data_IF_425997011100
#
_entry.id   IF_425997011100
#
_cell.length_a   1.000
_cell.length_b   1.000
_cell.length_c   1.000
_cell.angle_alpha   90.00
_cell.angle_beta   90.00
_cell.angle_gamma   90.00
#
_symmetry.space_group_name_H-M   'P 1'
#
loop_
_entity.id
_entity.type
_entity.pdbx_description
1 polymer ?
#
# COMPACT_ATOMS: atom_id res chain seq x y z
N UNK A 1 17.38 -0.76 16.30
CA UNK A 1 17.10 -0.58 15.26
C UNK A 1 15.86 -1.50 14.93
N UNK A 2 15.02 -1.91 14.64
CA UNK A 2 14.06 -2.99 14.42
C UNK A 2 14.18 -3.34 13.06
N UNK A 3 14.38 -4.22 12.62
CA UNK A 3 14.00 -4.32 11.08
C UNK A 3 12.55 -4.94 10.91
N UNK A 4 11.80 -4.49 10.30
CA UNK A 4 10.03 -4.60 10.57
C UNK A 4 9.64 -4.62 8.87
N UNK A 5 8.41 -5.25 8.56
CA UNK A 5 7.75 -5.37 7.17
C UNK A 5 6.40 -4.97 7.18
N UNK A 6 6.20 -4.22 6.23
CA UNK A 6 4.90 -3.38 5.77
C UNK A 6 4.00 -4.13 4.69
N UNK A 7 3.26 -4.17 4.82
CA UNK A 7 2.35 -4.06 3.42
C UNK A 7 2.06 -3.21 2.70
N UNK A 8 2.52 -2.68 1.31
CA UNK A 8 2.04 -2.01 0.83
C UNK A 8 1.54 -2.06 -0.59
N UNK A 9 0.56 -1.55 -1.36
CA UNK A 9 0.04 -1.63 -2.71
C UNK A 9 -0.35 -0.46 -2.95
N UNK A 10 -0.07 -0.38 -4.23
CA UNK A 10 0.22 0.28 -5.45
C UNK A 10 -1.80 0.00 -6.35
N UNK A 11 -2.55 0.85 -6.00
CA UNK A 11 -3.75 1.08 -6.23
C UNK A 11 -4.08 1.34 -7.50
N UNK A 12 -5.72 1.02 -7.73
CA UNK A 12 -5.36 1.21 -9.47
C UNK A 12 -5.71 2.88 -9.82
N UNK A 13 -5.36 3.88 -9.38
CA UNK A 13 -5.04 5.00 -9.83
C UNK A 13 -3.78 5.01 -10.09
N UNK A 14 -3.08 4.61 -9.12
CA UNK A 14 -1.60 4.57 -9.39
C UNK A 14 -0.80 3.35 -10.61
N UNK A 15 -1.72 2.30 -10.81
CA UNK A 15 -1.46 1.59 -11.98
C UNK A 15 -1.62 2.09 -13.05
N UNK A 16 -2.49 2.49 -13.38
CA UNK A 16 -3.41 3.33 -14.78
C UNK A 16 -2.03 4.95 -15.01
N UNK A 17 -2.08 5.19 -13.74
CA UNK A 17 -0.71 6.59 -14.68
C UNK A 17 0.09 6.28 -14.91
N UNK A 18 0.83 5.24 -14.98
CA UNK A 18 2.13 4.02 -15.12
C UNK A 18 2.99 4.77 -14.10
N UNK A 19 2.63 4.71 -12.46
CA UNK A 19 3.47 5.16 -11.62
C UNK A 19 4.32 4.57 -10.85
N UNK A 20 4.08 2.99 -11.25
CA UNK A 20 4.48 1.76 -10.40
C UNK A 20 6.48 2.20 -10.13
N UNK A 21 6.61 2.20 -11.18
CA UNK A 21 8.41 2.36 -10.93
C UNK A 21 8.90 3.89 -10.47
N UNK A 22 8.26 4.56 -10.18
CA UNK A 22 8.39 6.12 -9.17
C UNK A 22 8.20 5.55 -8.05
N UNK A 23 6.92 4.93 -7.68
CA UNK A 23 6.41 4.29 -6.27
C UNK A 23 7.52 3.80 -5.69
N UNK A 24 8.59 3.17 -6.18
CA UNK A 24 9.23 1.93 -5.70
C UNK A 24 10.26 2.88 -5.88
N UNK A 25 10.80 3.06 -6.70
CA UNK A 25 12.17 4.30 -6.56
C UNK A 25 12.41 4.92 -5.09
N UNK A 26 11.03 5.37 -4.62
CA UNK A 26 10.82 6.23 -3.51
C UNK A 26 11.25 5.27 -2.38
N UNK A 27 10.88 3.99 -2.45
CA UNK A 27 11.03 2.94 -1.51
C UNK A 27 12.27 2.50 -1.44
N UNK A 28 12.84 2.38 -2.17
CA UNK A 28 14.03 2.00 -2.55
C UNK A 28 15.43 2.71 -2.34
N UNK A 29 14.80 4.29 -2.47
CA UNK A 29 15.66 5.25 -2.03
C UNK A 29 15.89 5.45 -0.86
N UNK A 30 14.50 5.12 -0.29
CA UNK A 30 14.28 5.61 1.43
C UNK A 30 14.94 4.16 2.43
N UNK A 31 15.64 2.97 1.34
CA UNK A 31 16.28 2.19 2.06
C UNK A 31 15.40 1.19 2.03
N UNK A 32 13.94 1.03 1.64
CA UNK A 32 12.89 0.03 2.29
C UNK A 32 13.21 -0.90 0.94
N UNK A 33 13.08 -2.49 1.09
CA UNK A 33 13.32 -3.18 0.55
C UNK A 33 12.58 -4.09 -0.03
N UNK A 34 12.47 -4.30 -1.20
CA UNK A 34 11.00 -5.13 -1.86
C UNK A 34 11.10 -6.89 -1.80
N UNK A 35 10.67 -7.11 -0.28
CA UNK A 35 10.93 -8.88 -0.45
C UNK A 35 9.90 -9.66 -0.78
N UNK A 36 8.45 -9.25 -1.25
CA UNK A 36 7.50 -10.23 -2.04
C UNK A 36 6.75 -8.70 -2.99
N UNK A 37 6.68 -9.17 -4.05
CA UNK A 37 5.86 -8.62 -5.26
C UNK A 37 4.82 -9.01 -6.06
N UNK A 38 3.37 -8.52 -6.43
CA UNK A 38 2.50 -9.50 -6.92
C UNK A 38 1.64 -8.16 -7.85
N UNK A 39 1.27 -8.29 -9.28
CA UNK A 39 0.37 -7.56 -9.56
C UNK A 39 -0.87 -8.84 -9.07
N UNK A 40 -1.88 -8.25 -9.20
CA UNK A 40 -3.52 -8.71 -9.17
C UNK A 40 -4.54 -7.75 -9.35
N UNK A 41 -5.36 -8.71 -9.62
CA UNK A 41 -6.45 -7.85 -9.91
C UNK A 41 -7.58 -8.79 -8.65
N UNK A 42 -8.75 -8.03 -7.95
CA UNK A 42 -8.66 -8.28 -6.73
C UNK A 42 -10.24 -8.59 -6.98
N UNK A 43 -10.59 -9.74 -6.69
CA UNK A 43 -11.93 -10.08 -6.33
C UNK A 43 -13.05 -9.43 -6.03
N UNK A 44 -14.80 -9.13 -5.51
CA UNK A 44 -14.97 -8.48 -4.57
C UNK A 44 -14.79 -9.04 -3.10
N UNK A 45 -14.90 -9.86 -3.28
CA UNK A 45 -14.73 -11.28 -2.33
C UNK A 45 -12.84 -10.94 -1.41
N UNK A 46 -12.07 -10.39 -2.13
CA UNK A 46 -11.01 -10.67 -1.46
C UNK A 46 -10.76 -8.95 -1.05
N UNK A 47 -11.60 -7.92 -1.63
CA UNK A 47 -11.06 -6.30 -1.05
C UNK A 47 -12.14 -6.25 0.24
N UNK A 48 -13.17 -7.03 -0.22
CA UNK A 48 -13.99 -7.01 0.95
C UNK A 48 -13.53 -7.31 2.50
N UNK A 49 -12.77 -8.68 2.05
CA UNK A 49 -11.82 -9.46 3.22
C UNK A 49 -10.77 -8.59 3.62
N UNK A 50 -9.92 -7.78 3.33
CA UNK A 50 -8.69 -7.14 2.88
C UNK A 50 -9.25 -6.15 4.27
N UNK A 51 -10.56 -5.08 3.66
CA UNK A 51 -10.90 -4.21 4.50
C UNK A 51 -11.86 -4.05 5.59
N UNK A 52 -12.39 -5.84 5.92
CA UNK A 52 -13.09 -5.76 6.63
C UNK A 52 -13.19 -4.68 8.09
N UNK A 53 -12.01 -4.27 8.35
CA UNK A 53 -11.95 -3.63 9.30
C UNK A 53 -13.35 -2.27 9.58
N UNK A 54 -13.26 -2.09 8.32
CA UNK A 54 -13.69 -0.90 7.68
C UNK A 54 -15.79 -1.27 7.27
N UNK A 55 -15.97 -2.11 7.66
CA UNK A 55 -17.24 -3.12 7.10
C UNK A 55 -17.99 -2.00 7.54
N UNK A 56 -18.11 -1.10 8.63
CA UNK A 56 -19.25 -0.58 9.03
C UNK A 56 -19.31 0.84 8.33
N UNK A 57 -18.12 1.21 8.08
CA UNK A 57 -17.97 2.70 7.53
C UNK A 57 -18.61 2.97 6.38
N UNK A 58 -19.17 4.59 5.57
CA UNK A 58 -19.78 4.53 5.00
C UNK A 58 -19.32 4.28 3.86
N UNK A 59 -17.84 4.90 3.84
CA UNK A 59 -16.89 4.69 2.53
C UNK A 59 -16.73 3.24 1.96
N UNK A 60 -17.21 2.04 2.89
CA UNK A 60 -16.76 0.79 2.53
C UNK A 60 -16.71 0.07 1.20
N UNK A 61 -18.36 0.45 0.94
CA UNK A 61 -18.48 -0.01 -0.64
C UNK A 61 -17.98 0.82 -1.63
N UNK A 62 -17.71 2.06 -1.49
CA UNK A 62 -16.76 2.72 -2.61
C UNK A 62 -15.49 2.21 -2.58
N UNK A 63 -14.58 2.15 -1.22
CA UNK A 63 -13.49 1.51 -1.28
C UNK A 63 -13.56 0.34 -1.94
N UNK A 64 -14.50 -0.97 -1.62
CA UNK A 64 -14.20 -1.97 -2.44
C UNK A 64 -14.16 -1.68 -4.03
N UNK A 65 -15.68 -1.32 -4.72
CA UNK A 65 -15.50 -0.64 -5.76
C UNK A 65 -14.62 -0.32 -6.46
N UNK A 66 -13.78 0.96 -6.17
CA UNK A 66 -12.63 1.34 -6.40
C UNK A 66 -11.34 0.42 -6.30
N UNK A 67 -10.80 -0.59 -5.47
CA UNK A 67 -9.82 -1.82 -5.40
C UNK A 67 -10.25 -2.48 -6.35
N UNK A 68 -10.88 -2.69 -6.94
CA UNK A 68 -11.71 -3.90 -7.84
C UNK A 68 -11.78 -3.41 -9.55
N UNK A 69 -11.48 -1.68 -9.56
CA UNK A 69 -11.94 -1.34 -10.78
C UNK A 69 -10.54 -1.97 -11.72
N UNK A 70 -9.54 -1.98 -11.42
CA UNK A 70 -8.19 -2.55 -12.02
C UNK A 70 -7.05 -3.35 -11.32
N UNK A 71 -5.94 -4.10 -11.69
CA UNK A 71 -5.50 -3.97 -11.52
C UNK A 71 -4.77 -3.14 -10.00
N UNK A 72 -3.87 -4.08 -9.29
CA UNK A 72 -3.38 -3.56 -8.33
C UNK A 72 -2.19 -3.85 -8.20
N UNK A 73 -1.04 -3.38 -7.44
CA UNK A 73 0.65 -4.36 -7.25
C UNK A 73 0.26 -4.56 -5.42
N UNK A 74 0.62 -5.69 -5.18
CA UNK A 74 0.90 -5.87 -3.76
C UNK A 74 2.32 -6.08 -3.79
N UNK A 75 2.90 -5.30 -2.47
CA UNK A 75 4.27 -5.35 -2.17
C UNK A 75 4.92 -6.06 -0.90
N UNK A 76 5.41 -6.76 -0.30
CA UNK A 76 6.13 -6.29 1.37
C UNK A 76 7.20 -5.73 0.90
N UNK A 77 7.68 -4.49 2.16
CA UNK A 77 8.30 -3.80 2.34
C UNK A 77 9.34 -3.90 3.50
N UNK A 78 10.87 -4.25 3.54
CA UNK A 78 11.29 -4.36 4.45
C UNK A 78 12.56 -3.39 4.83
N UNK A 79 12.26 -2.75 6.00
CA UNK A 79 13.55 -2.27 6.38
C UNK A 79 13.52 -1.70 7.86
N UNK A 80 14.59 -0.61 8.66
CA UNK A 80 13.83 -0.04 9.52
C UNK A 80 13.15 0.27 9.41
N UNK A 81 12.42 0.36 10.57
CA UNK A 81 10.96 1.25 11.28
C UNK A 81 10.05 1.46 10.23
N UNK A 82 9.86 0.28 8.95
CA UNK A 82 9.66 -0.18 7.61
C UNK A 82 8.57 0.68 7.66
N UNK A 83 7.13 0.39 8.90
CA UNK A 83 5.99 1.14 8.58
C UNK A 83 5.97 2.31 9.08
N UNK A 84 6.32 3.02 10.04
CA UNK A 84 6.55 4.58 10.02
C UNK A 84 7.40 5.18 8.67
N UNK A 85 8.58 4.67 8.49
CA UNK A 85 9.17 4.84 7.14
C UNK A 85 8.37 5.13 5.90
N UNK A 86 7.49 3.92 5.82
CA UNK A 86 6.59 4.27 4.48
C UNK A 86 5.25 5.14 4.63
N UNK A 87 4.66 5.43 5.87
CA UNK A 87 4.14 5.99 5.91
C UNK A 87 4.50 7.19 5.85
N UNK A 88 5.45 8.13 5.96
CA UNK A 88 6.40 9.10 5.92
C UNK A 88 6.42 9.57 4.49
N UNK A 89 6.83 8.13 3.37
CA UNK A 89 6.76 8.08 1.92
C UNK A 89 5.50 8.86 1.08
N UNK A 90 4.63 7.65 1.98
CA UNK A 90 3.16 7.96 1.37
C UNK A 90 2.70 9.91 1.29
N UNK A 91 2.81 9.95 2.85
CA UNK A 91 2.28 11.26 3.07
C UNK A 91 0.99 11.13 3.70
N UNK A 92 0.46 12.38 4.25
CA UNK A 92 -1.07 12.60 4.37
C UNK A 92 -2.17 11.52 3.64
N UNK A 93 -3.08 11.27 3.72
CA UNK A 93 -4.22 10.59 3.57
C UNK A 93 -4.90 11.60 2.34
N UNK A 94 -4.57 12.39 2.73
CA UNK A 94 -5.51 14.08 1.95
C UNK A 94 -4.65 14.33 1.06
N UNK A 95 -3.84 14.06 -0.49
CA UNK A 95 -3.21 15.05 -1.00
C UNK A 95 -2.88 16.15 -1.09
N UNK A 96 -3.83 17.16 -0.01
CA UNK A 96 -3.71 18.77 -0.26
C UNK A 96 -3.10 19.20 0.89
N UNK A 97 -2.99 18.05 1.93
CA UNK A 97 -2.32 17.96 3.31
C UNK A 97 -1.08 17.30 3.54
N UNK A 98 -0.85 16.73 2.34
CA UNK A 98 0.24 15.79 2.52
C UNK A 98 1.28 16.77 2.10
N UNK A 99 3.01 16.45 2.39
CA UNK A 99 4.23 17.19 2.47
C UNK A 99 5.02 17.35 1.48
N UNK A 100 5.61 18.36 0.71
CA UNK A 100 5.79 18.31 -1.05
C UNK A 100 7.04 16.86 -0.70
N UNK A 101 6.76 16.80 -1.82
CA UNK A 101 8.14 15.49 -1.96
C UNK A 101 7.66 13.92 -1.59
N UNK A 102 6.06 13.78 -0.98
CA UNK A 102 5.93 12.68 -0.64
C UNK A 102 4.88 12.09 -1.73
N UNK A 103 4.45 11.09 -1.93
CA UNK A 103 4.08 10.17 -2.86
C UNK A 103 2.40 10.71 -3.11
N UNK A 104 1.51 11.04 -2.29
CA UNK A 104 0.41 11.51 -2.51
C UNK A 104 0.45 12.76 -2.67
N UNK A 105 1.19 13.94 -2.22
CA UNK A 105 1.34 15.10 -2.69
C UNK A 105 1.55 15.38 -4.46
N UNK A 106 2.77 14.50 -4.60
CA UNK A 106 3.12 14.35 -5.71
C UNK A 106 2.13 13.92 -6.87
N UNK A 107 1.20 12.30 -6.47
CA UNK A 107 1.05 12.07 -7.85
C UNK A 107 -0.23 11.74 -7.57
N UNK A 108 -1.25 11.62 -6.20
CA UNK A 108 -2.02 11.74 -5.93
C UNK A 108 -2.90 12.49 -6.55
N UNK A 109 -4.52 12.39 -6.70
CA UNK A 109 -6.14 13.41 -7.15
C UNK A 109 -6.62 13.61 -5.72
N UNK A 110 -6.51 12.83 -5.28
CA UNK A 110 -7.86 13.00 -4.15
C UNK A 110 -7.62 11.96 -3.43
N UNK A 111 -8.35 11.92 -1.72
CA UNK A 111 -8.75 11.70 -0.72
C UNK A 111 -8.71 9.87 -1.23
N UNK A 112 -9.71 10.24 -1.93
CA UNK A 112 -10.08 8.50 -2.86
C UNK A 112 -9.25 7.77 -3.43
N UNK A 113 -8.39 8.48 -4.53
CA UNK A 113 -7.69 8.20 -5.67
C UNK A 113 -6.43 8.65 -4.82
N UNK A 114 -5.75 8.05 -3.90
CA UNK A 114 -4.50 8.41 -3.87
C UNK A 114 -3.30 7.80 -3.57
N UNK A 115 -2.81 6.44 -4.54
CA UNK A 115 -2.11 5.77 -4.91
C UNK A 115 -1.64 4.57 -4.34
N UNK A 116 -1.78 5.08 -3.17
CA UNK A 116 -1.14 3.75 -2.22
C UNK A 116 -1.62 3.44 -1.02
N UNK A 117 -1.22 2.66 -0.82
CA UNK A 117 -1.74 1.91 0.84
C UNK A 117 -0.62 1.45 1.80
N UNK A 118 -0.71 1.74 3.02
CA UNK A 118 0.65 1.21 3.41
C UNK A 118 -0.22 0.74 4.95
N UNK A 119 0.36 -0.49 5.57
CA UNK A 119 -0.02 -0.69 7.34
C UNK A 119 0.03 0.42 7.94
N UNK A 120 -0.75 -0.03 9.23
CA UNK A 120 -0.74 1.48 10.27
C UNK A 120 -0.10 0.97 10.89
N UNK A 121 0.05 0.17 11.67
CA UNK A 121 0.95 -0.86 12.73
C UNK A 121 1.71 -2.40 12.37
N UNK A 122 2.49 -2.03 13.36
CA UNK A 122 3.42 -3.51 12.97
C UNK A 122 1.82 -4.44 13.46
N UNK A 123 0.89 -4.96 13.83
CA UNK A 123 0.26 -5.65 13.97
C UNK A 123 -0.83 -5.90 12.67
N UNK A 124 -1.15 -4.62 12.23
CA UNK A 124 -1.86 -5.33 10.94
C UNK A 124 -1.14 -4.91 10.01
N UNK A 125 0.24 -4.69 10.01
CA UNK A 125 1.21 -5.30 8.73
C UNK A 125 1.28 -6.56 8.99
N UNK A 126 1.41 -7.34 9.92
CA UNK A 126 1.34 -8.76 9.81
C UNK A 126 0.16 -9.22 9.15
N UNK A 127 -1.17 -9.27 9.91
CA UNK A 127 -2.29 -9.59 8.77
C UNK A 127 -2.44 -9.49 7.68
N UNK A 128 -2.17 -8.39 7.32
CA UNK A 128 -2.05 -7.63 5.60
C UNK A 128 -1.37 -8.79 4.58
N UNK A 129 -0.06 -8.69 5.46
CA UNK A 129 0.91 -9.47 4.52
C UNK A 129 0.59 -10.88 4.63
N UNK A 130 -0.27 -11.69 5.54
CA UNK A 130 -0.45 -12.86 5.87
C UNK A 130 -1.78 -13.05 4.44
N UNK A 131 -2.60 -12.30 4.18
CA UNK A 131 -3.70 -12.12 3.69
C UNK A 131 -3.22 -12.30 2.24
N UNK A 132 -1.99 -11.53 1.76
CA UNK A 132 -1.90 -11.57 0.41
C UNK A 132 -0.56 -12.58 0.23
N UNK A 133 0.01 -12.88 1.21
CA UNK A 133 1.83 -13.88 0.55
C UNK A 133 1.55 -15.01 1.88
N UNK A 134 1.93 -16.05 1.25
CA UNK A 134 2.53 -17.21 2.42
C UNK A 134 3.91 -16.67 2.63
N UNK A 135 4.32 -17.23 3.78
CA UNK A 135 5.84 -17.08 4.60
C UNK A 135 7.12 -17.34 3.70
N UNK A 136 6.82 -18.32 2.56
CA UNK A 136 7.82 -19.11 1.94
C UNK A 136 7.41 -18.28 0.57
N UNK A 137 6.79 -17.31 0.41
CA UNK A 137 6.57 -16.13 -0.62
C UNK A 137 7.63 -14.48 -0.18
N UNK A 138 7.89 -14.78 0.96
CA UNK A 138 8.66 -13.25 1.17
C UNK A 138 10.48 -14.03 1.35
N UNK A 139 11.06 -13.07 0.55
CA UNK A 139 12.47 -13.55 0.13
C UNK A 139 13.44 -12.35 1.25
N UNK A 140 13.40 -13.14 2.08
CA UNK A 140 14.81 -12.33 2.67
C UNK A 140 15.97 -12.23 2.18
N UNK A 141 16.55 -10.67 2.18
CA UNK A 141 17.51 -10.28 1.47
C UNK A 141 18.34 -8.94 2.22
#
# INVERSE_FOLDING_TARGET
MAVERTLSIVKPDGVRKNVIGEVYRRFETAGLRIVAARMRRLSQSEAEGFYSVHRERPFFKDLVAYMISGPVIVQVLEGDNAVAKHRDIMGATDPKKAAPGTIRADLAESIEQNVVHGSDSLENAAREIAYFFAETELCAR
#
